data_IF_782627478593
#
_entry.id   IF_782627478593
#
_cell.length_a   1.000
_cell.length_b   1.000
_cell.length_c   1.000
_cell.angle_alpha   90.00
_cell.angle_beta   90.00
_cell.angle_gamma   90.00
#
_symmetry.space_group_name_H-M   'P 1'
#
loop_
_entity.id
_entity.type
_entity.pdbx_description
1 polymer ?
#
# COMPACT_ATOMS: atom_id res chain seq x y z
N UNK A 1 22.21 25.98 -43.86
CA UNK A 1 22.22 25.42 -42.70
C UNK A 1 21.69 24.59 -41.36
N UNK A 2 20.65 23.72 -41.93
CA UNK A 2 19.52 23.31 -41.10
C UNK A 2 20.01 22.13 -40.57
N UNK A 3 19.63 22.34 -39.21
CA UNK A 3 20.28 21.17 -38.14
C UNK A 3 18.81 20.26 -38.28
N UNK A 4 18.66 18.68 -38.58
CA UNK A 4 17.89 17.95 -38.00
C UNK A 4 16.94 17.99 -36.87
N UNK A 5 15.79 17.74 -36.31
CA UNK A 5 15.45 17.58 -35.37
C UNK A 5 15.61 15.56 -35.02
N UNK A 6 15.91 15.47 -33.98
CA UNK A 6 15.87 14.25 -33.41
C UNK A 6 14.58 13.98 -32.71
N UNK A 7 14.07 12.65 -33.12
CA UNK A 7 12.38 12.90 -31.78
C UNK A 7 13.17 12.18 -31.02
N UNK A 8 12.70 12.25 -29.23
CA UNK A 8 12.91 11.65 -28.49
C UNK A 8 11.93 10.67 -28.17
N UNK A 9 12.14 9.39 -28.11
CA UNK A 9 11.61 7.84 -28.13
C UNK A 9 10.73 8.07 -27.10
N UNK A 10 9.46 7.53 -27.02
CA UNK A 10 8.64 7.72 -26.68
C UNK A 10 9.12 6.44 -25.82
N UNK A 11 8.83 6.75 -24.03
CA UNK A 11 8.91 5.85 -22.80
C UNK A 11 7.48 5.53 -22.57
N UNK A 12 6.46 4.48 -23.44
CA UNK A 12 5.60 3.67 -23.10
C UNK A 12 5.51 3.21 -21.95
N UNK A 13 4.89 3.58 -21.00
CA UNK A 13 4.81 2.63 -19.69
C UNK A 13 3.57 1.90 -20.08
N UNK A 14 3.58 0.13 -19.07
CA UNK A 14 2.84 -0.83 -19.48
C UNK A 14 1.29 -0.05 -19.69
N UNK A 15 0.66 0.13 -20.45
CA UNK A 15 -0.84 0.33 -20.62
C UNK A 15 -1.44 -1.32 -20.48
N UNK A 16 -2.10 -1.77 -19.94
CA UNK A 16 -3.61 -2.58 -20.20
C UNK A 16 -3.92 -2.46 -18.96
N UNK A 17 -5.69 -1.61 -19.48
CA UNK A 17 -6.59 -1.80 -18.78
C UNK A 17 -7.26 -3.00 -18.91
N UNK A 18 -7.04 -3.91 -18.46
CA UNK A 18 -7.79 -5.22 -18.08
C UNK A 18 -8.67 -5.51 -16.94
N UNK A 19 -10.10 -5.13 -17.79
CA UNK A 19 -10.62 -5.52 -16.20
C UNK A 19 -10.42 -5.99 -15.45
N UNK A 20 -10.65 -5.70 -14.34
CA UNK A 20 -10.11 -6.25 -12.96
C UNK A 20 -10.80 -7.78 -12.61
N UNK A 21 -10.23 -8.75 -12.78
CA UNK A 21 -11.28 -10.11 -12.17
C UNK A 21 -12.00 -9.73 -10.54
N UNK A 22 -13.09 -10.05 -10.40
CA UNK A 22 -14.00 -10.05 -9.81
C UNK A 22 -14.32 -11.35 -9.03
N UNK A 23 -14.61 -11.58 -7.66
CA UNK A 23 -14.67 -12.82 -7.00
C UNK A 23 -15.63 -12.13 -6.01
N UNK A 24 -16.81 -12.73 -6.36
CA UNK A 24 -18.04 -12.69 -5.34
C UNK A 24 -18.31 -13.91 -4.26
N UNK A 25 -18.58 -13.66 -2.92
CA UNK A 25 -18.58 -14.50 -2.10
C UNK A 25 -19.85 -14.23 -1.78
N UNK A 26 -20.79 -15.38 -2.24
CA UNK A 26 -21.86 -15.84 -2.62
C UNK A 26 -22.67 -16.14 -1.37
N UNK A 27 -23.91 -15.53 -0.87
CA UNK A 27 -25.16 -16.07 0.03
C UNK A 27 -25.83 -17.03 0.14
N UNK A 28 -26.15 -17.44 -0.97
CA UNK A 28 -27.51 -18.66 -1.34
C UNK A 28 -26.64 -19.76 -2.01
N UNK A 29 -26.85 -21.07 -1.95
CA UNK A 29 -26.18 -22.35 -2.36
C UNK A 29 -26.00 -21.79 -3.98
N UNK A 30 -25.16 -21.96 -4.92
CA UNK A 30 -24.94 -21.96 -6.39
C UNK A 30 -24.23 -23.40 -6.94
N UNK A 31 -24.75 -23.89 -7.93
CA UNK A 31 -24.02 -24.83 -8.50
C UNK A 31 -22.69 -24.44 -9.50
N UNK A 32 -21.81 -24.31 -9.86
CA UNK A 32 -20.62 -24.42 -10.57
C UNK A 32 -21.16 -25.03 -12.09
N UNK A 33 -21.17 -23.98 -12.95
CA UNK A 33 -22.02 -24.09 -14.49
C UNK A 33 -21.21 -25.28 -15.18
N UNK A 34 -19.74 -25.46 -14.76
CA UNK A 34 -18.91 -26.48 -15.98
C UNK A 34 -18.36 -27.37 -15.12
N UNK A 35 -18.13 -27.37 -13.43
CA UNK A 35 -18.28 -29.23 -13.23
C UNK A 35 -19.64 -29.49 -12.26
N UNK A 36 -20.82 -28.52 -12.59
CA UNK A 36 -22.11 -29.18 -11.64
C UNK A 36 -21.54 -29.23 -9.86
N UNK A 37 -20.07 -28.73 -9.56
CA UNK A 37 -20.40 -28.66 -7.97
C UNK A 37 -21.21 -28.07 -7.22
N UNK A 38 -21.87 -28.37 -6.24
CA UNK A 38 -22.12 -27.24 -4.75
C UNK A 38 -21.56 -26.39 -4.43
N UNK A 39 -22.18 -24.68 -4.64
CA UNK A 39 -20.79 -23.95 -3.67
C UNK A 39 -22.16 -23.48 -2.64
N UNK A 40 -22.34 -23.47 -1.66
CA UNK A 40 -23.05 -23.39 -0.14
C UNK A 40 -22.39 -22.25 0.60
N UNK A 41 -23.38 -21.66 0.79
CA UNK A 41 -23.26 -20.04 1.10
C UNK A 41 -21.61 -19.76 2.24
N UNK A 42 -21.32 -18.91 1.61
CA UNK A 42 -19.72 -18.10 1.41
C UNK A 42 -18.93 -18.52 1.06
N UNK A 43 -18.59 -19.59 0.40
CA UNK A 43 -17.88 -19.77 -1.01
C UNK A 43 -17.88 -18.37 -2.17
N UNK A 44 -16.53 -18.82 -3.09
CA UNK A 44 -16.43 -17.77 -3.96
C UNK A 44 -16.67 -18.25 -4.86
N UNK A 45 -17.09 -17.11 -6.26
CA UNK A 45 -17.54 -17.50 -7.49
C UNK A 45 -16.96 -16.25 -8.52
N UNK A 46 -16.40 -16.61 -9.10
CA UNK A 46 -16.23 -15.82 -10.92
C UNK A 46 -17.18 -16.03 -11.12
N UNK A 47 -17.85 -14.98 -11.80
CA UNK A 47 -19.48 -14.82 -12.69
C UNK A 47 -18.62 -14.39 -14.24
N UNK A 48 -18.26 -15.59 -15.43
CA UNK A 48 -18.08 -14.70 -16.45
C UNK A 48 -19.27 -15.75 -17.47
N UNK A 49 -19.35 -14.83 -18.35
CA UNK A 49 -20.63 -15.30 -19.32
C UNK A 49 -21.95 -15.48 -18.82
N UNK A 50 -22.16 -14.79 -17.92
CA UNK A 50 -23.36 -15.09 -17.29
C UNK A 50 -23.51 -16.41 -16.34
N UNK A 51 -22.65 -17.14 -16.42
CA UNK A 51 -22.36 -18.61 -15.85
C UNK A 51 -21.35 -18.23 -14.36
N UNK A 52 -22.01 -19.24 -13.36
CA UNK A 52 -21.47 -18.54 -12.14
C UNK A 52 -20.10 -19.95 -11.88
N UNK A 53 -18.75 -19.96 -11.94
CA UNK A 53 -17.83 -20.52 -12.00
C UNK A 53 -17.21 -20.68 -10.80
N UNK A 54 -16.97 -22.20 -10.24
CA UNK A 54 -15.96 -22.21 -8.63
C UNK A 54 -14.76 -21.74 -8.96
N UNK A 55 -13.52 -21.18 -7.89
CA UNK A 55 -12.46 -20.53 -8.41
C UNK A 55 -11.33 -22.06 -8.83
N UNK A 56 -11.77 -23.07 -9.18
CA UNK A 56 -10.87 -24.13 -10.10
C UNK A 56 -11.45 -24.09 -10.88
N UNK A 57 -12.77 -23.99 -11.77
CA UNK A 57 -13.12 -23.96 -13.06
C UNK A 57 -12.36 -22.34 -13.57
N UNK A 58 -12.47 -21.50 -12.40
CA UNK A 58 -11.76 -20.08 -13.62
C UNK A 58 -10.63 -20.00 -12.98
N UNK A 59 -9.35 -20.96 -13.11
CA UNK A 59 -8.21 -21.02 -12.86
C UNK A 59 -7.89 -20.39 -11.65
N UNK A 60 -8.60 -19.60 -10.59
CA UNK A 60 -8.46 -18.97 -9.27
C UNK A 60 -7.88 -19.69 -8.35
N UNK A 61 -7.86 -21.24 -8.45
CA UNK A 61 -7.78 -22.20 -7.28
C UNK A 61 -6.43 -21.81 -6.39
N UNK A 62 -5.23 -21.74 -7.34
CA UNK A 62 -3.84 -21.47 -7.29
C UNK A 62 -3.95 -20.63 -6.06
N UNK A 63 -4.82 -19.70 -6.18
CA UNK A 63 -4.03 -17.88 -5.31
C UNK A 63 -4.52 -18.02 -3.92
N UNK A 64 -3.88 -17.28 -3.05
CA UNK A 64 -4.18 -17.03 -1.92
C UNK A 64 -5.25 -16.07 -1.11
N UNK A 65 -5.58 -15.71 -0.48
CA UNK A 65 -6.24 -14.63 -0.03
C UNK A 65 -5.66 -14.04 0.93
N UNK A 66 -5.81 -12.60 0.50
CA UNK A 66 -5.13 -11.66 0.99
C UNK A 66 -6.01 -10.80 1.74
N UNK A 67 -6.63 -10.80 3.05
CA UNK A 67 -7.76 -9.71 3.71
C UNK A 67 -7.35 -8.29 3.28
N UNK A 68 -8.57 -7.48 3.51
CA UNK A 68 -7.83 -5.93 3.97
C UNK A 68 -7.37 -5.66 4.74
N UNK A 69 -7.00 -4.35 4.95
CA UNK A 69 -5.98 -4.05 6.20
C UNK A 69 -5.00 -3.23 6.05
N UNK A 70 -4.03 -4.36 6.02
CA UNK A 70 -2.32 -3.56 5.43
C UNK A 70 -2.61 -3.10 4.13
N UNK A 71 -2.42 -1.97 4.16
CA UNK A 71 -1.95 -1.05 2.63
C UNK A 71 -0.86 -1.07 2.05
N UNK A 72 0.15 -1.42 2.98
CA UNK A 72 1.26 -1.73 2.24
C UNK A 72 1.17 -2.98 1.95
N UNK A 73 1.12 -4.07 2.24
CA UNK A 73 1.21 -5.46 2.23
C UNK A 73 0.16 -6.12 0.70
N UNK A 74 -0.94 -5.32 1.38
CA UNK A 74 -1.99 -5.96 -0.15
C UNK A 74 -1.13 -4.73 -1.53
N UNK A 75 -0.83 -3.81 -1.07
CA UNK A 75 -0.30 -3.13 -2.45
C UNK A 75 0.94 -3.80 -2.84
N UNK A 76 1.96 -4.06 -2.28
CA UNK A 76 3.08 -5.32 -2.86
C UNK A 76 2.52 -6.39 -3.42
N UNK A 77 1.48 -7.21 -2.46
CA UNK A 77 1.07 -8.49 -3.34
C UNK A 77 0.67 -7.97 -4.10
N UNK A 78 -0.15 -7.24 -4.48
CA UNK A 78 -0.85 -7.12 -5.95
C UNK A 78 0.04 -6.86 -7.34
N UNK A 79 1.22 -6.46 -6.54
CA UNK A 79 2.23 -5.93 -7.28
C UNK A 79 2.66 -6.43 -8.22
N UNK A 80 3.77 -7.37 -6.93
CA UNK A 80 4.17 -8.59 -7.21
C UNK A 80 3.68 -9.81 -7.92
N UNK A 81 1.92 -10.37 -7.69
CA UNK A 81 1.30 -10.92 -8.28
C UNK A 81 0.98 -10.54 -9.79
N UNK A 82 1.40 -11.76 -10.77
CA UNK A 82 0.99 -11.71 -12.38
C UNK A 82 -0.23 -12.35 -12.40
N UNK A 83 -1.25 -12.44 -11.46
CA UNK A 83 -2.97 -12.59 -11.50
C UNK A 83 -2.81 -12.40 -10.02
N UNK A 84 -3.97 -11.57 -10.68
CA UNK A 84 -5.32 -11.05 -9.01
C UNK A 84 -6.43 -10.95 -9.25
N UNK A 85 -7.23 -10.98 -8.44
CA UNK A 85 -8.65 -10.81 -8.57
C UNK A 85 -9.08 -9.95 -7.11
N UNK A 86 -10.16 -9.33 -7.17
CA UNK A 86 -10.97 -8.58 -5.67
C UNK A 86 -11.90 -9.45 -5.29
N UNK A 87 -11.91 -9.33 -4.03
CA UNK A 87 -13.17 -10.39 -3.54
C UNK A 87 -13.97 -9.20 -3.40
N UNK A 88 -15.30 -9.42 -3.41
CA UNK A 88 -16.24 -8.67 -2.96
C UNK A 88 -17.26 -9.33 -2.26
N UNK A 89 -18.21 -8.60 -1.63
CA UNK A 89 -19.41 -9.38 -0.69
C UNK A 89 -20.51 -8.32 -0.19
N UNK A 90 -21.82 -8.95 -0.66
CA UNK A 90 -22.75 -8.03 -0.75
C UNK A 90 -23.10 -7.27 1.24
N UNK A 91 -23.09 -6.56 1.44
CA UNK A 91 -22.93 -5.87 2.54
C UNK A 91 -24.70 -5.09 2.43
N UNK A 92 -25.57 -6.05 3.70
CA UNK A 92 -27.12 -5.94 3.59
C UNK A 92 -27.00 -4.67 4.56
N UNK A 93 -26.36 -3.70 5.46
CA UNK A 93 -26.25 -2.67 6.24
C UNK A 93 -25.98 -2.02 4.76
N UNK A 94 -25.66 -1.43 3.99
CA UNK A 94 -25.12 -0.26 3.58
C UNK A 94 -25.85 -0.78 1.51
N UNK A 95 -26.26 -2.08 1.26
CA UNK A 95 -27.26 -2.47 0.16
C UNK A 95 -25.72 -2.50 -0.78
N UNK A 96 -24.95 -2.43 -1.08
CA UNK A 96 -23.96 -2.57 -2.08
C UNK A 96 -22.97 -3.58 -1.70
N UNK A 97 -21.95 -4.24 -2.67
CA UNK A 97 -20.85 -4.97 -2.91
C UNK A 97 -19.76 -3.89 -2.14
N UNK A 98 -18.58 -4.60 -1.12
CA UNK A 98 -17.79 -4.30 -0.44
C UNK A 98 -16.58 -4.96 -0.78
N UNK A 99 -15.48 -4.54 -0.86
CA UNK A 99 -14.20 -5.02 -1.54
C UNK A 99 -13.56 -6.00 0.36
N UNK A 100 -13.72 -7.40 0.23
CA UNK A 100 -12.89 -7.87 1.43
C UNK A 100 -11.46 -8.35 1.31
N UNK A 101 -11.31 -7.95 0.24
CA UNK A 101 -9.85 -8.61 0.37
C UNK A 101 -8.88 -8.59 -1.35
N UNK A 102 -7.99 -8.89 -1.81
CA UNK A 102 -7.58 -9.72 -2.67
C UNK A 102 -7.11 -11.63 -3.13
N UNK A 103 -7.00 -11.50 -4.18
CA UNK A 103 -6.54 -13.26 -4.14
C UNK A 103 -4.93 -12.79 -5.03
N UNK A 104 -4.40 -13.41 -4.68
CA UNK A 104 -2.61 -13.43 -5.15
C UNK A 104 -2.07 -14.76 -4.94
N UNK A 105 -0.68 -14.71 -5.83
CA UNK A 105 0.01 -15.79 -6.20
C UNK A 105 0.66 -16.06 -4.95
N UNK A 106 0.94 -16.95 -3.81
CA UNK A 106 1.90 -17.68 -3.18
C UNK A 106 3.33 -16.63 -2.66
N UNK A 107 3.41 -16.53 -3.78
CA UNK A 107 4.96 -16.51 -4.19
C UNK A 107 5.21 -14.53 -3.91
N UNK A 108 4.18 -13.94 -4.33
CA UNK A 108 3.96 -12.44 -4.25
C UNK A 108 3.43 -11.95 -2.84
N UNK A 109 3.19 -13.26 -2.30
CA UNK A 109 2.57 -12.85 -0.57
C UNK A 109 3.71 -13.00 -0.42
N UNK A 110 4.26 -13.70 -0.20
CA UNK A 110 5.02 -14.14 0.60
C UNK A 110 6.63 -13.13 0.21
N UNK A 111 6.87 -12.59 -0.67
CA UNK A 111 7.55 -11.33 -0.81
C UNK A 111 7.73 -9.95 -0.03
N UNK A 112 5.65 -9.91 -0.60
CA UNK A 112 5.40 -9.05 0.09
C UNK A 112 5.28 -8.79 1.41
N UNK A 113 5.43 -9.54 2.01
CA UNK A 113 5.81 -9.95 3.54
C UNK A 113 6.92 -9.53 4.10
N UNK A 114 7.88 -10.47 3.79
CA UNK A 114 9.86 -10.36 3.50
C UNK A 114 10.05 -9.17 3.74
N UNK A 115 9.59 -8.11 3.03
CA UNK A 115 9.69 -6.88 2.32
C UNK A 115 8.91 -5.92 3.81
N UNK A 116 7.65 -6.06 4.07
CA UNK A 116 7.13 -5.52 5.25
C UNK A 116 7.89 -5.38 6.14
N UNK A 117 8.17 -6.61 6.81
CA UNK A 117 9.05 -7.41 7.60
C UNK A 117 10.32 -6.24 7.95
N UNK A 118 11.12 -6.55 6.67
CA UNK A 118 12.24 -5.60 6.74
C UNK A 118 12.30 -4.09 6.60
N UNK A 119 11.05 -3.53 6.12
CA UNK A 119 10.48 -2.34 6.53
C UNK A 119 10.25 -2.00 7.86
N UNK A 120 9.67 -3.07 8.61
CA UNK A 120 8.87 -2.69 10.13
C UNK A 120 10.73 -2.66 11.04
N UNK A 121 11.16 -3.79 10.61
CA UNK A 121 12.88 -3.50 11.23
C UNK A 121 13.74 -2.64 11.10
N UNK A 122 13.63 -1.89 9.91
CA UNK A 122 14.16 -1.08 9.54
C UNK A 122 13.72 0.55 10.19
N UNK A 123 12.84 0.52 10.33
CA UNK A 123 11.79 1.48 11.16
C UNK A 123 12.08 1.80 12.43
N UNK A 124 11.99 0.23 13.14
CA UNK A 124 12.52 0.21 14.51
C UNK A 124 13.75 0.88 15.09
N UNK A 125 15.05 0.32 14.01
CA UNK A 125 16.30 1.00 14.33
C UNK A 125 16.58 2.57 14.43
N UNK A 126 15.43 2.92 13.52
CA UNK A 126 15.89 4.58 12.97
C UNK A 126 15.08 5.21 14.26
N UNK A 127 13.58 4.40 14.85
CA UNK A 127 13.13 5.31 15.82
C UNK A 127 13.77 5.11 16.85
N UNK A 128 14.68 3.91 16.77
CA UNK A 128 15.66 3.47 18.58
C UNK A 128 16.98 4.38 18.58
N UNK A 129 17.48 5.24 17.24
CA UNK A 129 18.17 6.34 17.10
C UNK A 129 17.81 7.43 17.32
N UNK A 130 16.71 7.98 16.78
CA UNK A 130 16.19 9.29 16.82
C UNK A 130 16.71 10.17 17.58
N UNK A 131 15.50 9.76 18.47
CA UNK A 131 15.72 10.79 19.79
C UNK A 131 17.72 10.97 20.56
N UNK A 132 18.49 10.20 19.91
CA UNK A 132 19.78 11.09 20.36
C UNK A 132 20.03 12.02 19.62
N UNK A 133 19.99 11.49 18.44
CA UNK A 133 20.00 12.74 17.03
C UNK A 133 19.12 13.65 17.06
N UNK A 134 17.82 14.17 17.59
CA UNK A 134 17.09 14.73 17.78
C UNK A 134 17.74 15.89 19.17
N UNK A 135 17.96 15.15 20.20
CA UNK A 135 18.37 15.65 20.97
C UNK A 135 19.64 16.69 20.87
N UNK A 136 20.75 15.98 19.88
CA UNK A 136 21.87 16.94 19.11
C UNK A 136 21.48 18.02 18.46
N UNK A 137 20.15 17.78 17.52
CA UNK A 137 19.86 18.65 16.31
C UNK A 137 19.29 20.09 16.97
N UNK A 138 18.49 19.97 18.26
CA UNK A 138 17.86 20.76 18.81
C UNK A 138 18.56 21.31 19.61
N UNK A 139 19.71 21.39 19.95
CA UNK A 139 20.67 22.12 20.50
C UNK A 139 21.54 22.76 20.12
N UNK A 140 22.18 22.16 18.66
CA UNK A 140 22.50 22.90 17.73
C UNK A 140 21.82 23.83 17.04
N UNK A 141 20.52 23.75 17.15
CA UNK A 141 19.32 24.56 16.32
C UNK A 141 18.95 25.82 17.37
N UNK A 142 18.79 25.13 18.48
CA UNK A 142 19.14 26.12 19.91
C UNK A 142 20.38 27.48 19.89
N UNK A 143 21.56 26.88 19.77
CA UNK A 143 22.56 27.85 19.64
C UNK A 143 22.87 28.48 18.37
N UNK A 144 22.00 28.08 17.30
CA UNK A 144 22.08 28.59 15.44
C UNK A 144 21.53 29.88 15.97
N UNK A 145 20.09 29.46 16.47
CA UNK A 145 18.99 30.76 17.34
C UNK A 145 19.50 31.74 17.79
N UNK A 146 20.05 31.20 18.83
CA UNK A 146 20.80 32.46 19.93
C UNK A 146 21.59 33.47 19.41
N UNK A 147 22.64 32.33 18.47
CA UNK A 147 23.37 33.26 17.74
C UNK A 147 22.72 34.53 16.97
N UNK A 148 21.72 34.18 15.86
CA UNK A 148 21.12 34.82 15.26
C UNK A 148 19.82 35.97 15.97
N UNK A 149 19.62 35.76 17.07
CA UNK A 149 19.07 36.37 18.03
C UNK A 149 19.91 37.86 18.30
N UNK A 150 20.91 37.90 18.49
CA UNK A 150 22.04 38.33 19.16
C UNK A 150 22.42 39.64 17.76
N UNK A 151 22.49 38.87 16.69
CA UNK A 151 22.78 39.84 15.76
C UNK A 151 21.51 40.39 15.07
N UNK A 152 20.72 39.77 15.37
CA UNK A 152 19.80 41.01 14.72
C UNK A 152 19.36 42.31 15.59
N UNK A 153 19.18 41.78 16.97
CA UNK A 153 18.76 42.53 18.03
C UNK A 153 20.19 42.96 18.96
N UNK A 154 20.43 43.96 18.60
CA UNK A 154 22.22 44.42 19.20
C UNK A 154 22.14 44.60 21.08
N UNK A 155 21.09 44.89 21.58
CA UNK A 155 20.28 45.21 22.99
C UNK A 155 19.90 44.25 23.66
N UNK A 156 19.57 43.13 22.72
CA UNK A 156 19.46 40.95 23.80
C UNK A 156 21.08 40.73 24.16
N UNK A 157 20.72 40.86 25.44
CA UNK A 157 21.36 39.99 26.50
C UNK A 157 22.16 38.24 25.76
N UNK A 158 22.95 37.82 26.06
CA UNK A 158 23.34 36.38 25.32
C UNK A 158 22.46 35.50 26.46
N UNK A 159 21.89 35.66 27.22
CA UNK A 159 21.06 34.58 28.49
C UNK A 159 19.55 35.06 28.04
N UNK A 160 19.33 36.45 27.32
CA UNK A 160 17.83 36.48 26.80
C UNK A 160 18.05 35.59 25.59
N UNK A 161 18.89 35.82 24.77
CA UNK A 161 19.18 35.05 23.35
C UNK A 161 18.88 33.29 23.69
N UNK A 162 19.97 32.91 24.61
CA UNK A 162 19.38 31.51 24.99
C UNK A 162 18.19 31.12 25.94
N UNK A 163 17.40 31.70 26.34
CA UNK A 163 16.11 31.82 26.85
C UNK A 163 15.09 31.33 26.12
N UNK A 164 15.42 32.27 24.95
CA UNK A 164 14.37 32.47 23.65
C UNK A 164 14.62 31.50 22.33
N UNK A 165 15.70 31.89 22.19
CA UNK A 165 15.99 30.30 21.72
C UNK A 165 16.04 28.48 22.23
N UNK A 166 15.70 28.22 23.47
CA UNK A 166 14.71 27.59 24.39
C UNK A 166 13.41 26.69 23.94
N UNK A 167 12.66 28.02 23.31
CA UNK A 167 11.62 27.99 23.08
C UNK A 167 10.50 26.87 22.00
N UNK A 168 11.87 27.04 20.57
CA UNK A 168 11.95 26.58 19.33
C UNK A 168 11.84 25.33 19.01
N UNK A 169 11.87 23.82 20.15
CA UNK A 169 12.31 22.82 19.85
C UNK A 169 10.57 22.12 20.87
#
# INVERSE_FOLDING_TARGET
>A
MSQPQTPRESTQGPASSSKEIVVFIIRRPTTCADCGGDLGPGRWIRVENNKALCLACADLAHLEFLASGNTALTRRAAKYSPLRAVVVRWAHARKRYERQGILVTREALDQAEAECLADEERRARQRERAPAQRQIEDRQYEAAVAAKLRELFPGCSADEAVQIAAWTC
#
